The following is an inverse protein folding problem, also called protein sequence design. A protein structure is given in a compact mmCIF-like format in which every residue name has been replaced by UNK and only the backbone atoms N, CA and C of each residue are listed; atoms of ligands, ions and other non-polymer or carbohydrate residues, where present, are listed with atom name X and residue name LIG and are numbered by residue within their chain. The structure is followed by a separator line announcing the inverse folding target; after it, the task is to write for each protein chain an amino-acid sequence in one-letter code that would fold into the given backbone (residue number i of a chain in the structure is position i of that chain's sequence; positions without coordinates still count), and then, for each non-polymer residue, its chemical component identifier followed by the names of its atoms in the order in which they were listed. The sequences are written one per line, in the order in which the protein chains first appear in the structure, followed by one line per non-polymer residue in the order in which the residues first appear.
data_IF_756766362539
#
_entry.id   IF_756766362539
#
_cell.length_a   1.000
_cell.length_b   1.000
_cell.length_c   1.000
_cell.angle_alpha   90.00
_cell.angle_beta   90.00
_cell.angle_gamma   90.00
#
_symmetry.space_group_name_H-M   'P 1'
#
loop_
_entity.id
_entity.type
_entity.pdbx_description
1 polymer ?
#
# COMPACT_ATOMS: atom_id res chain seq x y z
N UNK A 1 10.05 -3.58 -4.61
CA UNK A 1 10.59 -3.93 -5.39
C UNK A 1 11.38 -5.12 -4.69
N UNK A 2 12.05 -5.70 -4.33
CA UNK A 2 12.94 -6.49 -4.01
C UNK A 2 12.04 -7.57 -3.46
N UNK A 3 10.78 -7.65 -3.31
CA UNK A 3 9.32 -8.73 -2.64
C UNK A 3 9.01 -8.78 -4.01
N UNK A 4 8.73 -8.30 -4.61
CA UNK A 4 8.28 -8.30 -6.05
C UNK A 4 9.86 -9.18 -6.94
N UNK A 5 10.81 -9.03 -6.83
CA UNK A 5 11.96 -9.58 -7.38
C UNK A 5 11.89 -11.47 -6.85
N UNK A 6 11.34 -11.37 -5.97
CA UNK A 6 11.85 -12.52 -4.90
C UNK A 6 10.28 -13.96 -5.59
N UNK A 7 9.68 -13.03 -6.64
CA UNK A 7 8.10 -13.84 -6.53
C UNK A 7 8.38 -14.67 -7.80
N UNK A 8 8.20 -15.98 -8.25
CA UNK A 8 8.27 -16.63 -9.15
C UNK A 8 7.89 -16.10 -10.86
N UNK A 9 7.97 -16.65 -11.47
CA UNK A 9 8.12 -15.74 -12.70
C UNK A 9 6.71 -15.91 -13.37
N UNK A 10 6.36 -17.34 -13.58
CA UNK A 10 4.47 -17.13 -13.36
C UNK A 10 3.74 -16.67 -12.30
N UNK A 11 4.20 -16.52 -11.35
CA UNK A 11 3.16 -15.43 -10.61
C UNK A 11 3.72 -13.92 -10.86
N UNK A 12 4.72 -13.77 -10.71
CA UNK A 12 5.16 -12.28 -11.95
C UNK A 12 4.21 -11.87 -13.02
N UNK A 13 3.80 -12.85 -14.01
CA UNK A 13 3.15 -12.79 -15.01
C UNK A 13 1.75 -12.69 -14.91
N UNK A 14 1.13 -13.42 -13.96
CA UNK A 14 -0.38 -13.48 -13.44
C UNK A 14 -0.65 -11.70 -12.40
N UNK A 15 0.40 -11.35 -11.93
CA UNK A 15 -0.17 -10.46 -11.11
C UNK A 15 -0.20 -9.25 -11.90
N UNK A 16 0.94 -9.02 -13.05
CA UNK A 16 1.27 -7.68 -14.21
C UNK A 16 0.20 -8.03 -14.86
N UNK A 17 -0.84 -8.68 -14.84
CA UNK A 17 -2.27 -8.73 -15.87
C UNK A 17 -3.68 -8.13 -14.83
N UNK A 18 -3.35 -8.00 -13.33
CA UNK A 18 -4.02 -8.04 -12.60
C UNK A 18 -4.46 -6.24 -12.52
N UNK A 19 -5.78 -5.73 -12.21
CA UNK A 19 -5.62 -4.48 -11.38
C UNK A 19 -6.45 -4.54 -10.06
N UNK A 20 -5.92 -3.19 -9.86
CA UNK A 20 -6.41 -3.49 -8.17
C UNK A 20 -7.34 -2.05 -7.88
N UNK A 21 -8.70 -1.94 -7.26
CA UNK A 21 -9.28 -0.42 -7.00
C UNK A 21 -9.19 -0.25 -5.45
N UNK A 22 -8.50 1.11 -5.93
CA UNK A 22 -8.60 1.57 -4.58
C UNK A 22 -9.11 2.52 -3.77
N UNK A 23 -9.86 2.41 -3.15
CA UNK A 23 -10.97 2.91 -2.03
C UNK A 23 -10.59 3.58 -0.72
N UNK A 24 -10.83 5.07 -0.83
CA UNK A 24 -10.23 5.63 0.56
C UNK A 24 -11.54 5.06 1.74
N UNK A 25 -12.48 5.44 0.68
CA UNK A 25 -13.61 4.18 1.49
C UNK A 25 -13.18 3.07 2.47
N UNK A 26 -13.43 2.22 1.67
CA UNK A 26 -12.69 0.85 2.10
C UNK A 26 -11.77 1.43 3.15
N UNK A 27 -10.58 1.83 3.43
CA UNK A 27 -9.89 1.81 4.19
C UNK A 27 -9.62 2.56 5.14
N UNK A 28 -10.36 3.58 5.09
CA UNK A 28 -11.35 4.49 6.07
C UNK A 28 -12.25 3.65 6.83
N UNK A 29 -13.17 2.54 6.20
CA UNK A 29 -14.24 1.35 7.05
C UNK A 29 -13.40 0.31 7.93
N UNK A 30 -11.78 -0.02 7.52
CA UNK A 30 -10.91 -1.16 7.77
C UNK A 30 -9.79 -0.22 9.02
N UNK A 31 -10.27 0.88 9.46
CA UNK A 31 -9.59 1.53 10.16
C UNK A 31 -9.46 1.08 11.49
N UNK A 32 -8.52 0.46 12.30
CA UNK A 32 -9.23 0.14 13.32
C UNK A 32 -9.09 1.38 14.65
N UNK A 33 -9.19 2.52 14.01
CA UNK A 33 -9.18 4.20 15.17
C UNK A 33 -11.07 3.93 14.68
N UNK A 34 -11.85 3.14 14.31
CA UNK A 34 -13.38 3.29 14.33
C UNK A 34 -13.48 4.67 13.90
N UNK A 35 -13.06 5.43 12.69
CA UNK A 35 -13.66 6.46 11.90
C UNK A 35 -15.06 6.25 11.40
N UNK A 36 -15.71 8.05 11.47
CA UNK A 36 -16.85 7.37 11.29
C UNK A 36 -17.16 7.18 9.74
N UNK A 37 -18.36 6.53 8.88
CA UNK A 37 -18.48 6.54 7.74
C UNK A 37 -18.21 7.68 6.44
N UNK A 38 -17.93 7.51 5.98
CA UNK A 38 -18.06 8.87 5.28
C UNK A 38 -19.09 9.46 4.78
N UNK A 39 -19.37 10.65 4.65
CA UNK A 39 -20.84 11.28 3.86
C UNK A 39 -20.37 11.14 2.13
N UNK A 40 -21.51 11.11 1.66
CA UNK A 40 -21.63 11.34 -0.12
C UNK A 40 -21.20 12.46 -0.21
N UNK A 41 -20.98 13.76 -0.24
CA UNK A 41 -20.24 14.43 -0.13
C UNK A 41 -18.48 14.46 -0.22
N UNK A 42 -17.83 14.17 1.16
CA UNK A 42 -16.55 13.26 0.86
C UNK A 42 -16.43 12.07 0.02
N UNK A 43 -17.10 11.12 -0.16
CA UNK A 43 -17.12 9.95 -1.41
C UNK A 43 -16.79 10.72 -2.47
N UNK A 44 -17.53 11.57 -3.00
CA UNK A 44 -17.67 12.83 -4.48
C UNK A 44 -15.82 13.07 -4.37
N UNK A 45 -15.47 13.54 -3.49
CA UNK A 45 -14.08 14.32 -3.53
C UNK A 45 -13.28 13.37 -3.65
N UNK A 46 -13.08 11.92 -2.94
CA UNK A 46 -12.30 11.01 -3.43
C UNK A 46 -12.54 9.18 -3.70
N UNK A 47 -13.16 9.97 -5.48
CA UNK A 47 -13.48 8.20 -5.77
C UNK A 47 -12.63 7.39 -5.63
N UNK A 48 -13.42 5.74 -5.88
CA UNK A 48 -12.10 4.68 -6.24
C UNK A 48 -11.28 4.78 -7.68
N UNK A 49 -10.65 4.78 -7.26
CA UNK A 49 -9.19 4.62 -8.81
C UNK A 49 -8.61 3.23 -8.62
N UNK A 50 -8.83 2.71 -10.33
CA UNK A 50 -8.25 1.50 -10.56
C UNK A 50 -6.54 1.56 -10.85
N UNK A 51 -5.70 1.19 -10.09
CA UNK A 51 -4.24 0.67 -10.99
C UNK A 51 -3.85 -0.63 -11.20
N UNK A 52 -3.01 -0.33 -11.83
CA UNK A 52 -2.24 -1.83 -12.07
C UNK A 52 -1.67 -2.44 -10.50
N UNK A 53 -2.05 -3.63 -10.30
CA UNK A 53 -1.23 -4.67 -9.29
C UNK A 53 0.14 -4.16 -9.72
N UNK A 54 0.68 -4.44 -10.73
CA UNK A 54 1.88 -3.96 -10.52
C UNK A 54 2.54 -3.10 -11.42
N UNK A 55 3.20 -1.93 -10.63
CA UNK A 55 4.04 -0.92 -11.60
C UNK A 55 5.01 -0.85 -11.94
N UNK A 56 5.68 -0.58 -13.00
CA UNK A 56 6.89 -0.29 -13.92
C UNK A 56 7.33 1.09 -13.34
N UNK A 57 8.60 1.14 -13.01
CA UNK A 57 9.55 2.15 -12.51
C UNK A 57 10.04 2.97 -14.10
N UNK A 58 10.20 4.31 -13.56
CA UNK A 58 11.09 5.01 -15.17
C UNK A 58 12.24 4.40 -15.25
N UNK A 59 13.44 3.33 -14.30
CA UNK A 59 14.57 3.23 -14.24
C UNK A 59 14.60 1.43 -14.47
N UNK A 60 13.09 0.88 -15.35
CA UNK A 60 12.66 -0.19 -15.73
C UNK A 60 12.46 -1.69 -14.61
N UNK A 61 12.41 -0.88 -13.27
CA UNK A 61 12.42 -1.99 -12.21
C UNK A 61 10.40 -2.31 -11.60
N UNK A 62 10.52 -2.86 -11.36
CA UNK A 62 9.32 -3.27 -11.16
C UNK A 62 8.66 -3.31 -9.67
N UNK A 63 7.22 -3.03 -9.21
CA UNK A 63 6.79 -3.20 -7.85
C UNK A 63 5.18 -3.13 -7.63
N UNK A 64 4.86 -4.48 -6.62
CA UNK A 64 3.47 -4.62 -6.68
C UNK A 64 3.16 -3.41 -5.50
N UNK A 65 2.00 -2.90 -6.33
CA UNK A 65 1.14 -1.83 -6.26
C UNK A 65 0.24 -2.05 -5.40
N UNK A 66 0.22 -2.28 -4.09
CA UNK A 66 -1.00 -2.59 -3.03
C UNK A 66 -0.34 -1.57 -1.91
N UNK A 67 -1.36 -1.80 -0.93
CA UNK A 67 -1.27 -1.02 0.46
C UNK A 67 -2.62 -0.61 0.78
N UNK A 68 -2.69 -0.15 2.39
CA UNK A 68 -4.07 -0.01 2.86
C UNK A 68 -5.46 0.56 2.56
N UNK A 69 -5.33 0.86 0.93
CA UNK A 69 -6.37 1.81 0.00
C UNK A 69 -6.65 0.62 -0.28
N UNK A 70 -5.87 -0.64 -1.40
CA UNK A 70 -6.36 -1.78 -2.27
C UNK A 70 -7.24 -2.05 -1.52
N UNK A 71 -8.93 -2.55 -1.98
CA UNK A 71 -9.92 -2.92 -1.46
C UNK A 71 -10.28 -4.11 -2.44
N UNK A 72 -10.16 -4.49 -3.66
CA UNK A 72 -10.74 -5.69 -4.23
C UNK A 72 -9.52 -5.53 -5.68
N UNK A 73 -9.65 -6.59 -6.40
CA UNK A 73 -8.90 -6.77 -7.89
C UNK A 73 -10.14 -6.18 -8.97
N UNK A 74 -9.95 -5.93 -9.52
CA UNK A 74 -10.98 -5.52 -10.58
C UNK A 74 -11.83 -6.61 -11.01
N UNK A 75 -13.07 -6.72 -11.33
CA UNK A 75 -13.74 -7.70 -11.39
C UNK A 75 -13.99 -8.95 -10.93
N UNK A 76 -13.74 -8.53 -9.74
CA UNK A 76 -14.19 -9.49 -8.46
C UNK A 76 -14.92 -8.66 -7.12
N UNK A 77 -15.38 -9.57 -6.64
CA UNK A 77 -15.87 -8.71 -5.24
C UNK A 77 -14.84 -8.79 -4.12
N UNK A 78 -15.54 -7.74 -3.57
CA UNK A 78 -14.36 -7.31 -2.15
C UNK A 78 -13.84 -8.51 -1.36
N UNK A 79 -15.14 -9.33 -1.04
CA UNK A 79 -14.74 -10.50 -0.15
C UNK A 79 -13.93 -11.74 -0.92
N UNK A 80 -14.46 -12.38 -2.38
CA UNK A 80 -13.46 -12.88 -3.19
C UNK A 80 -11.90 -12.71 -2.96
N UNK A 81 -11.60 -11.00 -3.03
CA UNK A 81 -10.04 -10.20 -3.63
C UNK A 81 -9.38 -10.15 -1.86
N UNK A 82 -9.77 -10.30 -0.80
CA UNK A 82 -9.56 -10.28 0.74
C UNK A 82 -8.29 -10.77 0.86
N UNK A 83 -8.88 -12.14 0.88
CA UNK A 83 -8.34 -13.34 0.75
C UNK A 83 -6.90 -13.80 0.16
N UNK A 84 -6.89 -13.23 -1.05
CA UNK A 84 -5.74 -13.18 -2.20
C UNK A 84 -5.22 -11.78 -1.73
N UNK A 85 -5.55 -10.97 -1.64
CA UNK A 85 -4.97 -9.71 -1.53
C UNK A 85 -3.73 -9.74 -0.10
N UNK A 86 -4.26 -10.47 0.88
CA UNK A 86 -3.33 -10.32 2.17
C UNK A 86 -2.96 -11.50 2.08
N UNK A 87 -2.74 -12.53 1.22
CA UNK A 87 -1.79 -13.43 1.39
C UNK A 87 -0.57 -13.33 0.38
N UNK A 88 -0.70 -12.22 -0.65
CA UNK A 88 0.57 -11.61 -1.52
C UNK A 88 0.82 -10.66 -0.18
N UNK A 89 0.21 -10.08 0.84
CA UNK A 89 0.61 -9.00 1.50
C UNK A 89 1.77 -9.10 2.47
N UNK A 90 1.13 -10.67 3.22
CA UNK A 90 1.96 -11.05 4.20
C UNK A 90 3.54 -11.77 3.97
N UNK A 91 3.24 -11.95 2.01
CA UNK A 91 4.45 -12.90 1.12
C UNK A 91 5.28 -11.27 1.06
N UNK A 92 4.94 -10.45 0.77
CA UNK A 92 5.99 -8.80 0.33
C UNK A 92 6.38 -8.64 1.88
N UNK A 93 5.90 -8.44 2.74
CA UNK A 93 6.05 -7.83 3.96
C UNK A 93 6.98 -8.93 4.95
N UNK A 94 7.56 -10.22 4.54
CA UNK A 94 7.66 -11.36 4.79
C UNK A 94 9.23 -10.62 5.76
N UNK A 95 9.30 -11.36 6.58
CA UNK A 95 10.82 -10.70 7.47
C UNK A 95 12.29 -9.75 6.84
N UNK A 96 12.39 -11.36 5.97
CA UNK A 96 13.30 -10.80 5.09
C UNK A 96 13.09 -9.51 3.99
N UNK A 97 11.90 -8.93 3.66
CA UNK A 97 12.11 -8.30 2.85
C UNK A 97 11.63 -7.05 4.02
N UNK A 98 11.34 -6.73 4.94
CA UNK A 98 11.04 -5.41 6.16
C UNK A 98 12.23 -5.18 6.71
N UNK A 99 12.58 -3.65 6.56
CA UNK A 99 13.89 -3.06 7.30
C UNK A 99 12.55 -2.32 8.51
N UNK A 100 13.12 -2.32 9.83
CA UNK A 100 12.42 -2.32 10.63
C UNK A 100 13.34 -0.89 11.45
N UNK A 101 12.49 0.19 11.54
CA UNK A 101 13.34 1.25 12.08
C UNK A 101 13.36 1.84 13.83
N UNK A 102 14.40 1.86 13.76
CA UNK A 102 14.14 1.83 15.64
C UNK A 102 15.09 3.40 15.73
N UNK A 103 13.69 4.18 16.09
CA UNK A 103 13.55 5.39 15.93
C UNK A 103 14.43 6.83 17.20
N UNK A 104 15.29 7.12 16.75
CA UNK A 104 15.67 7.89 17.84
C UNK A 104 15.43 9.66 17.63
N UNK A 105 15.61 10.52 18.84
CA UNK A 105 15.72 12.11 18.73
C UNK A 105 16.64 12.30 17.63
N UNK A 106 15.72 12.94 17.24
CA UNK A 106 16.68 14.09 15.52
C UNK A 106 16.88 12.70 14.47
N UNK A 107 16.10 11.85 14.10
CA UNK A 107 16.45 11.05 12.97
C UNK A 107 15.19 11.72 11.85
N UNK A 108 16.41 11.54 10.89
CA UNK A 108 15.08 11.31 9.56
C UNK A 108 15.23 10.16 8.56
N UNK A 109 13.72 10.09 8.31
CA UNK A 109 13.71 9.24 7.58
C UNK A 109 12.78 9.29 6.15
N UNK A 110 13.36 9.11 5.28
CA UNK A 110 13.16 9.11 3.92
C UNK A 110 12.57 7.83 3.15
N UNK A 111 11.45 7.84 2.51
CA UNK A 111 11.25 6.77 1.59
C UNK A 111 10.14 7.32 0.20
N UNK A 112 10.26 6.41 -0.56
CA UNK A 112 9.20 6.11 -1.30
C UNK A 112 8.11 5.27 -1.94
N UNK A 113 7.32 5.80 -1.12
CA UNK A 113 5.60 5.77 -1.73
C UNK A 113 5.43 4.87 -2.64
N UNK A 114 6.03 4.77 -3.75
CA UNK A 114 5.56 4.27 -5.03
C UNK A 114 6.01 2.64 -4.87
N UNK A 115 7.36 2.88 -4.38
CA UNK A 115 7.83 1.81 -4.09
C UNK A 115 8.32 0.72 -2.70
N UNK A 116 7.26 1.34 -1.96
CA UNK A 116 7.22 0.36 -0.33
C UNK A 116 6.19 0.90 0.16
N UNK A 117 6.17 -0.39 0.93
CA UNK A 117 5.13 -0.34 1.91
C UNK A 117 5.28 -0.24 3.29
N UNK A 118 4.72 0.90 4.21
CA UNK A 118 5.03 1.26 5.50
C UNK A 118 3.33 1.02 6.25
N UNK A 119 4.04 0.71 7.53
CA UNK A 119 3.42 0.49 8.71
C UNK A 119 4.11 0.79 10.24
N UNK A 120 3.31 1.51 10.91
CA UNK A 120 3.41 1.64 12.36
C UNK A 120 3.23 0.25 12.97
N UNK A 121 4.41 0.02 13.74
CA UNK A 121 4.54 -1.19 14.90
C UNK A 121 3.58 -0.23 16.17
N UNK A 122 2.91 -1.43 16.91
CA UNK A 122 1.95 -1.25 18.48
C UNK A 122 3.13 -0.55 19.07
N UNK A 123 2.88 0.40 20.17
CA UNK A 123 4.26 1.00 21.07
C UNK A 123 3.20 1.47 22.22
N UNK A 124 3.50 1.59 23.57
CA UNK A 124 2.85 2.00 24.54
C UNK A 124 2.65 3.30 24.83
N UNK A 125 1.49 3.63 23.99
CA UNK A 125 1.12 5.06 23.54
C UNK A 125 1.03 5.60 24.69
N UNK A 126 0.28 5.15 26.20
CA UNK A 126 -0.24 5.76 27.37
C UNK A 126 1.23 6.07 28.36
N UNK A 127 2.46 5.45 27.58
CA UNK A 127 3.74 5.61 28.56
C UNK A 127 4.67 6.41 27.43
N UNK A 128 4.68 6.24 26.64
CA UNK A 128 5.90 6.85 25.64
C UNK A 128 4.95 8.36 24.53
N UNK A 129 5.33 9.58 24.63
CA UNK A 129 4.92 10.52 23.36
C UNK A 129 5.03 10.06 22.94
N UNK A 130 4.79 9.89 21.22
CA UNK A 130 5.41 9.86 20.18
C UNK A 130 5.38 11.14 19.03
N UNK A 131 6.59 12.34 19.02
CA UNK A 131 5.67 13.21 18.45
C UNK A 131 6.68 13.46 17.10
N UNK A 132 5.82 13.14 15.78
CA UNK A 132 6.29 13.30 14.86
C UNK A 132 5.88 13.94 13.79
N UNK A 133 6.66 14.38 12.71
CA UNK A 133 6.23 15.21 11.74
C UNK A 133 6.75 14.54 10.35
N UNK A 134 5.60 15.09 9.33
CA UNK A 134 5.70 14.37 8.08
C UNK A 134 5.32 15.59 6.98
N UNK A 135 5.86 15.66 6.08
CA UNK A 135 5.64 16.06 4.99
C UNK A 135 5.62 15.16 3.48
N UNK A 136 4.97 15.16 2.64
CA UNK A 136 4.62 14.48 1.69
C UNK A 136 4.96 15.19 0.50
N UNK A 137 5.88 14.85 -0.74
CA UNK A 137 6.09 15.13 -1.92
C UNK A 137 5.39 14.45 -2.86
N UNK A 138 4.63 15.41 -3.57
CA UNK A 138 3.56 14.74 -4.52
C UNK A 138 4.26 14.54 -5.85
N UNK A 139 4.31 13.27 -6.38
CA UNK A 139 4.93 12.77 -7.64
C UNK A 139 4.37 13.66 -8.91
N UNK A 140 4.68 13.39 -9.76
CA UNK A 140 4.69 13.86 -10.84
C UNK A 140 4.01 13.12 -12.17
N UNK A 141 4.37 11.58 -11.88
CA UNK A 141 3.88 10.96 -12.83
C UNK A 141 2.53 9.64 -12.42
N UNK A 142 1.81 9.61 -13.44
CA UNK A 142 1.08 8.55 -13.11
C UNK A 142 1.13 7.33 -12.87
N UNK A 143 0.86 6.09 -12.14
CA UNK A 143 1.09 4.70 -11.83
C UNK A 143 1.26 4.36 -13.66
N UNK A 144 2.00 3.59 -14.02
CA UNK A 144 2.00 3.01 -15.32
C UNK A 144 2.17 1.55 -15.14
N UNK A 145 1.54 0.98 -16.09
CA UNK A 145 1.23 -0.78 -16.12
C UNK A 145 2.78 -0.98 -15.96
N UNK A 146 2.92 -2.60 -16.15
CA UNK A 146 4.04 -3.54 -17.21
C UNK A 146 4.08 -2.99 -18.78
N UNK A 147 4.78 -2.62 -19.32
CA UNK A 147 4.53 -2.77 -21.06
C UNK A 147 5.71 -3.76 -21.57
#
# INVERSE_FOLDING_TARGET
IAAYDSLGEDERRELEGQQVVHSYAYSRSANPGKLEPMSAEELARVPDVTHPMVRQHADGRRSVFLGGHASHIDGQSVEESRAEIRALEDRLTAVENVYRHQWQEGDLLIWDNRSTLHRLTGYEIDRYPRVMRRCTVAGRDRVMPVS
#
